data_IF_770320836926
#
_entry.id   IF_770320836926
#
_cell.length_a   1.000
_cell.length_b   1.000
_cell.length_c   1.000
_cell.angle_alpha   90.00
_cell.angle_beta   90.00
_cell.angle_gamma   90.00
#
_symmetry.space_group_name_H-M   'P 1'
#
loop_
_entity.id
_entity.type
_entity.pdbx_description
1 polymer ?
#
# COMPACT_ATOMS: atom_id res chain seq x y z
N UNK A 1 5.36 38.20 -47.28
CA UNK A 1 6.51 39.01 -46.16
C UNK A 1 7.38 37.42 -45.48
N UNK A 2 8.72 37.26 -45.66
CA UNK A 2 8.84 36.44 -45.79
C UNK A 2 9.44 35.25 -44.07
N UNK A 3 9.65 34.07 -44.48
CA UNK A 3 9.98 32.54 -43.78
C UNK A 3 11.13 33.69 -43.04
N UNK A 4 11.44 33.79 -41.67
CA UNK A 4 13.40 33.63 -40.94
C UNK A 4 13.86 31.71 -41.40
N UNK A 5 14.79 31.96 -41.79
CA UNK A 5 15.71 30.81 -41.34
C UNK A 5 16.47 29.91 -40.14
N UNK A 6 16.47 28.99 -40.41
CA UNK A 6 17.24 28.03 -39.15
C UNK A 6 18.22 28.09 -38.99
N UNK A 7 19.20 28.06 -38.27
CA UNK A 7 20.64 28.21 -37.92
C UNK A 7 21.37 26.76 -38.19
N UNK A 8 22.10 26.84 -39.45
CA UNK A 8 23.24 25.44 -39.35
C UNK A 8 23.78 24.70 -38.13
N UNK A 9 24.20 23.85 -38.18
CA UNK A 9 25.04 23.56 -36.56
C UNK A 9 26.57 23.32 -37.06
N UNK A 10 27.46 24.17 -36.52
CA UNK A 10 29.15 24.00 -36.42
C UNK A 10 29.63 22.48 -36.50
N UNK A 11 30.27 22.04 -37.38
CA UNK A 11 31.34 21.27 -37.17
C UNK A 11 32.55 22.03 -36.46
N UNK A 12 32.80 21.06 -35.34
CA UNK A 12 34.41 21.92 -35.68
C UNK A 12 35.24 20.22 -34.89
N UNK A 13 36.55 20.35 -35.63
CA UNK A 13 37.51 19.50 -35.59
C UNK A 13 38.67 19.41 -34.57
N UNK A 14 39.24 18.88 -34.18
CA UNK A 14 40.40 18.30 -33.51
C UNK A 14 41.30 19.09 -32.95
N UNK A 15 41.64 18.59 -32.09
CA UNK A 15 43.07 18.02 -31.97
C UNK A 15 44.05 18.36 -30.36
N UNK A 16 44.58 17.04 -29.99
CA UNK A 16 45.42 17.10 -28.71
C UNK A 16 46.07 16.87 -27.32
N UNK A 17 46.46 16.41 -26.84
CA UNK A 17 47.11 16.44 -25.82
C UNK A 17 46.62 16.65 -24.83
N UNK A 18 47.16 16.25 -23.21
CA UNK A 18 47.62 15.82 -22.42
C UNK A 18 47.92 14.70 -21.69
N UNK A 19 48.58 14.72 -20.51
CA UNK A 19 49.61 13.50 -20.27
C UNK A 19 49.47 12.66 -19.37
N UNK A 20 49.91 11.34 -19.29
CA UNK A 20 49.32 10.44 -18.03
C UNK A 20 50.25 10.78 -16.81
N UNK A 21 49.33 10.23 -15.86
CA UNK A 21 49.76 10.40 -14.04
C UNK A 21 49.36 8.77 -13.71
N UNK A 22 50.56 8.04 -13.50
CA UNK A 22 50.55 6.94 -13.13
C UNK A 22 50.56 7.29 -11.26
N UNK A 23 49.49 6.76 -10.37
CA UNK A 23 49.89 6.65 -9.12
C UNK A 23 49.40 4.70 -8.32
N UNK A 24 50.23 4.81 -8.12
CA UNK A 24 50.90 3.42 -7.61
C UNK A 24 49.31 3.15 -6.48
N UNK A 25 48.72 1.49 -6.75
CA UNK A 25 48.66 1.14 -5.66
C UNK A 25 49.60 0.78 -4.64
N UNK A 26 49.26 0.09 -3.40
CA UNK A 26 50.04 -0.43 -2.43
C UNK A 26 49.33 -1.58 -2.30
N UNK A 27 49.77 -2.74 -1.88
CA UNK A 27 49.05 -4.13 -1.76
C UNK A 27 48.81 -4.11 0.00
N UNK A 28 48.16 -4.86 0.12
CA UNK A 28 47.63 -5.34 1.19
C UNK A 28 46.77 -7.23 1.08
N UNK A 29 47.78 -8.17 1.73
CA UNK A 29 48.01 -9.07 1.91
C UNK A 29 46.75 -9.20 2.45
N UNK A 30 46.12 -10.41 2.18
CA UNK A 30 45.62 -11.58 3.73
C UNK A 30 45.18 -12.57 2.84
N UNK A 31 45.79 -14.24 3.77
CA UNK A 31 45.54 -15.18 2.82
C UNK A 31 44.67 -15.89 3.59
N UNK A 32 44.07 -16.80 2.84
CA UNK A 32 43.07 -18.38 2.90
C UNK A 32 42.58 -18.68 4.36
N UNK A 33 41.75 -19.00 4.30
CA UNK A 33 41.55 -20.38 4.73
C UNK A 33 40.03 -21.20 4.10
N UNK A 34 39.98 -22.13 3.07
CA UNK A 34 39.38 -22.97 2.62
C UNK A 34 38.53 -24.09 4.20
N UNK A 35 37.64 -24.59 3.94
CA UNK A 35 37.00 -25.55 4.26
C UNK A 35 35.78 -25.77 3.66
N UNK A 36 35.73 -27.37 2.89
CA UNK A 36 35.35 -28.06 1.95
C UNK A 36 33.98 -28.82 2.22
N UNK A 37 33.01 -28.20 0.89
CA UNK A 37 31.65 -29.68 1.21
C UNK A 37 32.25 -30.93 1.18
N UNK A 38 31.24 -31.42 1.62
CA UNK A 38 30.95 -33.17 0.97
C UNK A 38 29.72 -32.93 0.17
N UNK A 39 29.42 -33.30 -0.86
CA UNK A 39 28.25 -33.57 -1.66
C UNK A 39 27.75 -35.40 -1.13
N UNK A 40 26.81 -35.43 -0.97
CA UNK A 40 26.61 -36.90 -1.15
C UNK A 40 25.14 -37.19 -1.76
N UNK A 41 24.74 -37.68 -2.98
CA UNK A 41 24.00 -38.91 -3.49
C UNK A 41 22.83 -38.71 -3.16
N UNK A 42 21.65 -39.31 -3.90
CA UNK A 42 20.61 -39.91 -3.68
C UNK A 42 20.57 -41.17 -3.86
N UNK A 43 20.49 -42.21 -3.61
CA UNK A 43 18.75 -43.60 -4.09
C UNK A 43 18.34 -44.37 -2.61
N UNK A 44 17.28 -45.03 -3.17
CA UNK A 44 15.79 -45.26 -2.25
C UNK A 44 15.54 -46.49 -1.92
N UNK A 45 14.66 -46.83 -1.90
CA UNK A 45 13.24 -48.07 -1.01
C UNK A 45 13.47 -48.25 0.22
N UNK A 46 12.32 -48.04 1.01
CA UNK A 46 11.59 -49.06 1.39
C UNK A 46 10.71 -49.17 2.10
N UNK A 47 9.24 -49.72 1.65
CA UNK A 47 8.51 -50.61 2.56
C UNK A 47 7.34 -49.90 3.22
N UNK A 48 6.01 -49.72 2.68
CA UNK A 48 5.03 -50.37 3.27
C UNK A 48 4.91 -50.79 4.85
N UNK A 49 3.76 -50.19 5.54
CA UNK A 49 3.14 -51.13 6.59
C UNK A 49 2.00 -50.34 6.92
N UNK A 50 1.08 -50.84 6.43
CA UNK A 50 -0.61 -50.80 7.15
C UNK A 50 -0.98 -51.35 8.02
N UNK A 51 -1.20 -50.55 8.76
CA UNK A 51 -2.58 -50.95 9.97
C UNK A 51 -3.70 -50.60 10.03
N UNK A 52 -4.94 -50.83 9.65
CA UNK A 52 -6.35 -50.85 9.92
C UNK A 52 -5.75 -50.85 11.30
N UNK A 53 -7.48 -50.20 11.97
CA UNK A 53 -8.61 -50.48 12.92
C UNK A 53 -9.22 -49.74 13.17
N UNK A 54 -10.35 -49.49 13.11
CA UNK A 54 -11.57 -48.34 13.85
C UNK A 54 -11.90 -48.68 14.99
N UNK A 55 -13.08 -47.68 15.51
CA UNK A 55 -13.49 -46.53 16.51
C UNK A 55 -13.95 -47.18 18.02
N UNK A 56 -13.97 -45.84 19.07
CA UNK A 56 -14.22 -45.96 20.17
C UNK A 56 -15.06 -44.65 20.36
N UNK A 57 -16.78 -45.04 20.37
CA UNK A 57 -17.38 -44.58 21.25
C UNK A 57 -17.09 -43.26 22.12
N UNK A 58 -17.90 -42.46 21.84
CA UNK A 58 -18.80 -41.26 23.22
C UNK A 58 -18.72 -41.96 24.72
N UNK A 59 -17.75 -40.57 25.51
CA UNK A 59 -18.76 -40.38 26.64
C UNK A 59 -18.36 -39.10 26.99
N UNK A 60 -19.36 -37.97 27.52
CA UNK A 60 -19.55 -36.71 27.65
C UNK A 60 -19.02 -36.85 29.37
N UNK A 61 -18.14 -36.29 29.85
CA UNK A 61 -18.15 -36.13 31.22
C UNK A 61 -19.04 -34.93 31.77
N UNK A 62 -20.18 -35.12 32.34
CA UNK A 62 -20.82 -34.07 33.19
C UNK A 62 -19.57 -33.22 34.40
N UNK A 63 -19.40 -31.85 34.15
CA UNK A 63 -19.29 -31.67 35.16
C UNK A 63 -20.67 -30.94 36.86
N UNK A 64 -19.54 -30.78 37.73
CA UNK A 64 -20.63 -30.64 39.04
C UNK A 64 -21.51 -29.52 38.68
N UNK A 65 -22.56 -29.14 39.42
CA UNK A 65 -23.43 -27.96 39.84
C UNK A 65 -22.22 -27.01 41.14
N UNK A 66 -21.98 -26.00 40.71
CA UNK A 66 -21.60 -24.93 41.84
C UNK A 66 -22.77 -24.54 42.70
N UNK A 67 -23.22 -23.84 43.93
CA UNK A 67 -23.36 -23.33 44.54
C UNK A 67 -24.09 -22.14 44.22
N UNK A 68 -25.94 -21.81 44.56
CA UNK A 68 -26.24 -20.58 43.89
C UNK A 68 -25.65 -19.30 45.10
N UNK A 69 -25.08 -17.99 44.21
CA UNK A 69 -24.95 -17.27 45.66
C UNK A 69 -26.42 -16.03 45.44
N UNK A 70 -27.32 -15.71 46.77
CA UNK A 70 -27.45 -15.12 46.87
C UNK A 70 -27.22 -13.68 45.80
N UNK A 71 -28.70 -12.59 45.48
CA UNK A 71 -28.49 -11.68 44.86
C UNK A 71 -27.65 -10.41 45.77
N UNK A 72 -26.67 -10.14 45.28
CA UNK A 72 -26.05 -8.71 46.02
C UNK A 72 -26.78 -7.43 45.00
N UNK A 73 -26.95 -6.27 45.32
CA UNK A 73 -27.82 -4.94 44.87
C UNK A 73 -27.12 -4.36 43.90
N UNK A 74 -28.39 -3.90 43.30
CA UNK A 74 -27.94 -3.36 41.90
C UNK A 74 -27.42 -1.92 42.41
N UNK A 75 -25.43 -1.83 42.49
CA UNK A 75 -24.47 -0.54 42.36
C UNK A 75 -24.98 -0.10 40.90
N UNK A 76 -25.77 1.20 40.65
CA UNK A 76 -26.29 2.00 39.37
C UNK A 76 -24.76 2.43 38.46
N UNK A 77 -25.33 1.84 37.31
CA UNK A 77 -24.35 1.69 36.27
C UNK A 77 -23.58 3.33 36.39
N UNK A 78 -22.40 3.77 36.59
CA UNK A 78 -21.57 4.52 36.62
C UNK A 78 -21.60 5.08 35.23
N UNK A 79 -21.56 5.93 34.58
CA UNK A 79 -21.58 6.39 33.02
C UNK A 79 -19.74 6.50 33.18
N UNK A 80 -19.29 6.22 31.34
CA UNK A 80 -17.94 6.43 31.30
C UNK A 80 -17.57 7.91 31.34
N UNK A 81 -16.66 8.42 32.09
CA UNK A 81 -16.32 9.82 32.54
C UNK A 81 -16.43 10.59 31.08
N UNK A 82 -17.35 11.51 30.95
CA UNK A 82 -16.95 12.06 29.74
C UNK A 82 -15.93 12.74 29.57
N UNK A 83 -15.19 12.42 28.36
CA UNK A 83 -14.08 12.77 27.86
C UNK A 83 -14.36 14.12 27.90
N UNK A 84 -13.05 14.61 28.53
CA UNK A 84 -13.10 16.11 28.86
C UNK A 84 -12.82 16.92 27.02
N UNK A 85 -13.49 17.72 26.93
CA UNK A 85 -13.54 18.47 25.62
C UNK A 85 -12.37 19.06 25.78
N UNK A 86 -11.38 18.72 24.46
CA UNK A 86 -9.69 19.53 24.30
C UNK A 86 -10.63 20.75 24.34
N UNK A 87 -10.29 22.06 25.15
CA UNK A 87 -10.03 23.52 25.02
C UNK A 87 -9.31 23.78 23.88
N UNK A 88 -8.29 22.65 22.90
CA UNK A 88 -7.35 23.40 21.87
C UNK A 88 -8.28 23.03 20.44
N UNK A 89 -7.49 23.58 19.88
CA UNK A 89 -7.81 23.55 18.26
C UNK A 89 -6.88 22.69 17.50
N UNK A 90 -7.29 21.50 16.83
CA UNK A 90 -6.99 20.28 16.56
C UNK A 90 -6.03 20.94 15.56
N UNK A 91 -5.09 20.37 15.31
CA UNK A 91 -3.91 20.92 14.48
C UNK A 91 -3.93 19.50 13.47
N UNK A 92 -3.85 19.72 12.34
CA UNK A 92 -4.07 19.24 10.79
C UNK A 92 -2.59 18.73 11.00
N UNK A 93 -1.21 19.93 10.53
CA UNK A 93 -0.12 19.79 10.35
C UNK A 93 0.49 20.35 11.73
N UNK A 94 1.45 19.57 12.37
CA UNK A 94 2.46 20.43 12.95
C UNK A 94 3.39 21.09 12.54
N UNK A 95 4.17 21.69 12.93
CA UNK A 95 4.59 22.81 12.58
C UNK A 95 4.25 23.57 11.57
N UNK A 96 2.90 24.23 10.95
CA UNK A 96 2.52 24.83 9.89
C UNK A 96 1.77 26.18 10.53
N UNK A 97 2.61 26.67 9.68
CA UNK A 97 2.43 28.27 9.90
C UNK A 97 1.77 29.18 8.48
N UNK A 98 0.76 29.38 8.13
CA UNK A 98 -0.39 29.29 8.34
C UNK A 98 -0.74 28.33 9.21
N UNK A 99 -1.77 27.65 10.02
CA UNK A 99 -2.35 26.13 10.20
C UNK A 99 -2.93 25.72 8.48
N UNK A 100 -2.47 24.56 8.56
CA UNK A 100 -2.87 23.55 7.18
C UNK A 100 -4.36 23.19 7.57
N UNK A 101 -5.35 23.26 6.93
CA UNK A 101 -6.04 22.04 6.86
C UNK A 101 -6.78 21.61 5.50
N UNK A 102 -7.00 20.53 5.51
CA UNK A 102 -7.42 19.68 3.83
C UNK A 102 -8.29 20.74 3.54
N UNK A 103 -9.54 21.39 3.90
CA UNK A 103 -10.64 21.79 3.31
C UNK A 103 -9.86 23.46 2.55
N UNK A 104 -8.79 23.85 3.28
CA UNK A 104 -8.46 25.04 2.47
C UNK A 104 -7.67 24.63 1.27
N UNK A 105 -6.57 23.57 1.28
CA UNK A 105 -5.66 23.04 0.66
C UNK A 105 -6.60 22.47 -1.10
N UNK A 106 -7.65 22.37 -0.92
CA UNK A 106 -8.58 21.56 -1.41
C UNK A 106 -9.14 22.89 -2.71
N UNK A 107 -9.34 23.90 -1.25
CA UNK A 107 -10.35 25.18 -2.33
C UNK A 107 -8.95 25.50 -3.11
N UNK A 108 -7.58 25.88 -2.72
CA UNK A 108 -6.68 26.50 -3.63
C UNK A 108 -6.14 25.80 -4.73
N UNK A 109 -6.40 26.23 -6.13
CA UNK A 109 -5.75 25.42 -7.24
C UNK A 109 -4.75 26.56 -7.18
N UNK A 110 -4.32 27.52 -6.59
CA UNK A 110 -2.97 28.01 -7.15
C UNK A 110 -1.61 27.79 -6.30
N UNK A 111 -2.25 27.13 -5.11
CA UNK A 111 -1.28 26.46 -4.00
C UNK A 111 -0.77 25.03 -4.33
N UNK A 112 -1.74 24.53 -5.30
CA UNK A 112 -1.78 23.00 -5.54
C UNK A 112 -0.56 23.08 -6.95
N UNK A 113 -1.01 24.23 -7.63
CA UNK A 113 0.06 24.34 -8.89
C UNK A 113 1.21 24.76 -8.30
N UNK A 114 1.23 25.58 -7.60
CA UNK A 114 2.90 25.98 -7.04
C UNK A 114 3.91 24.82 -6.67
N UNK A 115 2.85 23.44 -5.86
CA UNK A 115 3.68 22.15 -4.94
C UNK A 115 3.56 21.76 -6.68
N UNK A 116 2.94 21.65 -7.82
CA UNK A 116 3.22 20.69 -9.18
C UNK A 116 4.63 20.97 -9.75
N UNK A 117 4.48 22.68 -9.75
CA UNK A 117 5.71 23.16 -10.33
C UNK A 117 7.05 23.25 -9.46
N UNK A 118 6.81 23.09 -8.56
CA UNK A 118 8.30 22.30 -7.56
C UNK A 118 8.52 20.91 -7.53
N UNK A 119 7.70 20.36 -7.85
CA UNK A 119 8.00 18.40 -7.95
C UNK A 119 8.39 18.55 -9.28
N UNK A 120 7.39 19.08 -10.32
CA UNK A 120 8.49 18.98 -11.81
C UNK A 120 9.87 19.47 -11.87
N UNK A 121 10.12 20.30 -10.85
CA UNK A 121 11.82 20.65 -10.81
C UNK A 121 12.68 19.70 -9.82
N UNK A 122 11.96 18.35 -9.55
CA UNK A 122 13.27 17.99 -8.28
C UNK A 122 13.01 18.52 -6.55
N UNK A 123 12.29 19.94 -6.45
CA UNK A 123 12.11 20.34 -5.41
C UNK A 123 11.22 19.88 -4.53
N UNK A 124 11.20 18.34 -3.49
CA UNK A 124 10.52 17.72 -2.88
C UNK A 124 10.29 18.47 -1.70
N UNK A 125 11.21 19.61 -1.15
CA UNK A 125 11.13 20.73 0.14
C UNK A 125 10.25 21.67 0.07
N UNK A 126 10.56 22.48 -1.16
CA UNK A 126 9.46 23.67 -1.40
C UNK A 126 8.55 22.86 -1.44
N UNK A 127 7.63 21.62 -1.97
CA UNK A 127 6.83 21.43 -2.54
C UNK A 127 5.83 21.03 -1.18
N UNK A 128 6.96 20.30 -0.47
CA UNK A 128 5.72 19.91 1.02
C UNK A 128 6.06 20.87 1.68
N UNK A 129 6.75 22.22 1.52
CA UNK A 129 6.51 23.36 2.32
C UNK A 129 5.31 24.07 1.72
N UNK A 130 5.41 24.17 0.90
CA UNK A 130 4.17 25.10 0.17
C UNK A 130 2.44 23.91 0.38
N UNK A 131 2.89 22.80 0.30
CA UNK A 131 1.53 21.91 0.20
C UNK A 131 1.29 21.77 1.28
N UNK A 132 1.82 22.02 2.54
CA UNK A 132 1.52 21.80 4.02
C UNK A 132 1.79 23.28 5.37
N UNK A 133 1.90 24.20 4.32
CA UNK A 133 2.31 25.77 5.19
C UNK A 133 3.74 25.43 6.14
N UNK A 134 3.95 24.53 5.81
CA UNK A 134 5.34 24.53 6.65
C UNK A 134 6.71 25.38 6.24
N UNK A 135 7.16 26.16 8.13
CA UNK A 135 8.70 27.10 7.77
C UNK A 135 9.13 26.39 6.57
N UNK A 136 9.61 27.69 6.12
CA UNK A 136 11.13 27.42 4.95
C UNK A 136 12.17 26.72 5.86
N UNK A 137 12.33 26.63 6.88
CA UNK A 137 13.24 26.14 8.05
C UNK A 137 13.01 24.90 8.79
N UNK A 138 12.15 24.31 8.22
CA UNK A 138 11.51 23.08 8.67
C UNK A 138 12.36 22.10 9.39
N UNK A 139 12.80 22.16 10.56
CA UNK A 139 13.21 21.23 11.90
C UNK A 139 12.97 19.92 11.88
N UNK A 140 11.40 19.68 11.35
CA UNK A 140 10.74 18.45 12.05
C UNK A 140 11.68 17.20 11.88
N UNK A 141 11.41 16.31 12.15
CA UNK A 141 11.86 14.53 12.03
C UNK A 141 10.86 13.81 11.72
N UNK A 142 11.15 13.08 10.70
CA UNK A 142 10.21 12.27 10.11
C UNK A 142 10.50 11.01 10.40
N UNK A 143 10.13 10.26 11.53
CA UNK A 143 10.01 8.64 11.49
C UNK A 143 9.70 7.78 11.11
N UNK A 144 10.10 6.97 10.31
CA UNK A 144 9.94 5.46 9.99
C UNK A 144 10.88 4.55 10.17
N UNK A 145 11.08 3.59 9.27
CA UNK A 145 12.60 2.83 9.57
C UNK A 145 13.28 3.79 10.28
N UNK A 146 14.08 4.37 9.82
CA UNK A 146 14.93 5.62 9.73
C UNK A 146 14.23 7.24 10.06
N UNK A 147 15.09 7.61 10.83
CA UNK A 147 14.58 9.78 10.97
C UNK A 147 15.61 10.39 9.95
N UNK A 148 14.53 11.11 9.80
CA UNK A 148 15.12 11.77 8.82
C UNK A 148 14.46 13.44 8.59
N UNK A 149 15.26 14.49 8.33
CA UNK A 149 14.86 15.90 7.75
C UNK A 149 14.52 16.10 6.02
N UNK A 150 13.53 17.24 6.29
CA UNK A 150 13.24 17.62 4.85
C UNK A 150 14.60 17.71 4.17
N UNK A 151 15.13 19.14 4.42
CA UNK A 151 15.99 19.62 3.82
C UNK A 151 17.32 18.47 3.80
N UNK A 152 17.19 17.17 4.34
CA UNK A 152 18.32 16.02 4.12
C UNK A 152 18.07 15.03 3.41
N UNK A 153 16.97 14.80 3.08
CA UNK A 153 16.27 13.94 2.02
C UNK A 153 16.34 14.66 1.12
N UNK A 154 15.84 16.24 0.75
CA UNK A 154 16.65 17.19 -0.78
C UNK A 154 17.97 16.89 -0.91
N UNK A 155 19.12 17.03 -0.15
CA UNK A 155 19.86 16.62 -0.20
C UNK A 155 20.13 15.57 -1.33
N UNK A 156 19.68 14.36 -0.18
CA UNK A 156 19.39 13.21 -1.21
C UNK A 156 18.96 12.55 -2.52
N UNK A 157 17.81 13.44 -2.70
CA UNK A 157 16.96 13.93 -4.25
C UNK A 157 17.56 14.38 -4.81
N UNK A 158 18.84 14.91 -4.42
CA UNK A 158 19.69 16.05 -5.85
C UNK A 158 21.32 15.05 -5.84
N UNK A 159 21.20 14.56 -5.08
CA UNK A 159 22.10 13.59 -5.50
C UNK A 159 22.02 12.08 -6.39
N UNK A 160 20.58 12.04 -6.52
CA UNK A 160 19.82 11.46 -7.57
C UNK A 160 20.42 9.71 -7.00
N UNK A 161 20.88 8.81 -8.38
CA UNK A 161 21.32 7.42 -8.60
C UNK A 161 22.12 7.38 -7.51
N UNK A 162 23.22 7.79 -7.50
CA UNK A 162 24.91 7.44 -6.76
C UNK A 162 24.70 6.74 -5.94
N UNK A 163 25.79 5.99 -5.68
CA UNK A 163 25.86 4.92 -4.75
C UNK A 163 24.79 3.95 -4.54
N UNK A 164 24.10 3.58 -5.76
CA UNK A 164 23.18 2.73 -5.78
C UNK A 164 21.36 3.31 -5.34
N UNK A 165 21.41 4.44 -5.05
CA UNK A 165 20.05 4.71 -4.27
C UNK A 165 18.98 4.81 -5.12
N UNK A 166 19.39 4.77 -6.05
CA UNK A 166 18.41 4.34 -7.31
C UNK A 166 17.98 3.04 -8.05
N UNK A 167 19.11 1.99 -7.10
CA UNK A 167 19.77 0.54 -8.15
C UNK A 167 18.30 -0.33 -7.43
N UNK A 168 17.09 -0.29 -7.91
CA UNK A 168 15.70 -0.87 -7.56
C UNK A 168 16.24 -2.21 -8.37
N UNK A 169 16.32 -2.71 -9.61
CA UNK A 169 16.20 -3.50 -10.42
C UNK A 169 18.11 -4.06 -10.47
N UNK A 170 17.82 -5.44 -10.41
CA UNK A 170 18.93 -6.11 -10.34
C UNK A 170 18.92 -7.88 -11.50
N UNK A 171 19.87 -8.21 -11.94
CA UNK A 171 20.44 -9.02 -12.88
C UNK A 171 20.23 -10.05 -12.04
N UNK A 172 20.48 -11.67 -12.30
CA UNK A 172 20.28 -12.79 -11.90
C UNK A 172 21.16 -13.10 -10.86
N UNK A 173 22.59 -12.30 -10.89
CA UNK A 173 24.04 -12.15 -10.51
C UNK A 173 23.81 -11.34 -9.19
N UNK A 174 22.87 -10.55 -9.18
CA UNK A 174 22.57 -9.28 -8.08
C UNK A 174 23.05 -8.11 -8.36
N UNK A 175 23.53 -8.00 -9.49
CA UNK A 175 24.16 -6.67 -10.16
C UNK A 175 23.24 -5.62 -10.94
N UNK A 176 23.21 -4.31 -10.40
CA UNK A 176 22.32 -3.32 -10.78
C UNK A 176 22.26 -2.94 -12.05
N UNK A 177 21.10 -3.04 -12.27
CA UNK A 177 20.59 -2.60 -13.76
C UNK A 177 20.62 -1.37 -14.06
N UNK A 178 20.19 -0.93 -15.51
CA UNK A 178 20.35 0.63 -15.85
C UNK A 178 19.03 1.12 -15.25
N UNK A 179 18.83 2.18 -14.98
CA UNK A 179 17.59 2.62 -14.99
C UNK A 179 16.84 2.77 -16.15
N UNK A 180 15.95 2.20 -15.84
CA UNK A 180 14.32 2.64 -16.96
C UNK A 180 14.60 3.58 -17.19
N UNK A 181 13.73 3.46 -19.06
CA UNK A 181 13.21 4.88 -19.53
C UNK A 181 12.61 5.28 -19.09
N UNK A 182 12.45 7.13 -18.91
CA UNK A 182 12.07 7.60 -18.02
C UNK A 182 10.24 7.84 -18.78
N UNK A 183 9.65 7.02 -20.46
CA UNK A 183 8.92 7.16 -20.87
C UNK A 183 8.58 5.75 -20.57
N UNK A 184 8.62 4.63 -19.70
CA UNK A 184 8.31 3.66 -19.30
C UNK A 184 7.82 3.97 -17.53
N UNK A 185 8.54 5.21 -16.59
CA UNK A 185 7.88 5.12 -15.74
C UNK A 185 6.79 5.77 -15.77
N UNK A 186 6.77 6.66 -17.06
CA UNK A 186 5.39 7.68 -17.23
C UNK A 186 4.40 6.95 -17.58
N UNK A 187 4.29 5.36 -18.70
CA UNK A 187 3.76 4.98 -18.71
C UNK A 187 3.02 4.07 -17.18
N UNK A 188 3.42 3.44 -16.42
CA UNK A 188 3.39 2.94 -15.42
C UNK A 188 2.50 4.07 -14.35
N UNK A 189 3.11 5.20 -14.51
CA UNK A 189 2.25 6.37 -13.42
C UNK A 189 0.70 6.20 -14.31
N UNK A 190 0.97 6.21 -15.18
CA UNK A 190 -0.88 6.52 -16.22
C UNK A 190 -1.65 5.53 -16.07
N UNK A 191 -1.10 4.03 -15.21
CA UNK A 191 -1.81 2.99 -14.96
C UNK A 191 -2.92 3.35 -14.02
N UNK A 192 -2.41 4.38 -12.62
CA UNK A 192 -3.22 4.97 -11.97
C UNK A 192 -3.58 6.25 -12.18
N UNK A 193 -3.65 6.49 -13.12
CA UNK A 193 -4.43 8.21 -13.99
C UNK A 193 -5.57 7.79 -13.73
N UNK A 194 -6.39 8.97 -13.33
CA UNK A 194 -8.28 8.34 -13.24
C UNK A 194 -8.63 9.05 -14.80
N UNK A 195 -7.80 9.35 -16.01
CA UNK A 195 -8.14 10.07 -16.86
C UNK A 195 -7.41 8.70 -17.53
N UNK A 196 -7.64 7.42 -17.55
CA UNK A 196 -7.01 5.96 -18.26
C UNK A 196 -8.02 5.40 -16.97
N UNK A 197 -8.88 3.83 -18.13
CA UNK A 197 -9.11 3.00 -17.31
C UNK A 197 -7.64 2.10 -17.11
N UNK A 198 -8.11 1.63 -16.12
CA UNK A 198 -6.29 0.86 -15.55
C UNK A 198 -6.39 -0.50 -15.91
N UNK A 199 -7.52 -1.20 -16.15
CA UNK A 199 -6.95 -2.78 -17.27
C UNK A 199 -6.62 -2.00 -18.32
N UNK A 200 -7.26 -1.43 -18.88
CA UNK A 200 -6.52 -0.99 -20.25
C UNK A 200 -4.81 -0.57 -20.49
N UNK A 201 -5.01 0.22 -19.43
CA UNK A 201 -3.32 1.15 -19.20
C UNK A 201 -2.98 0.17 -18.99
N UNK A 202 -2.86 -0.59 -17.72
CA UNK A 202 -2.23 -2.11 -17.98
C UNK A 202 -1.67 -2.72 -19.29
N UNK A 203 -2.82 -3.03 -20.02
CA UNK A 203 -2.58 -4.44 -21.24
C UNK A 203 -1.98 -3.19 -22.43
N UNK A 204 -2.25 -1.94 -22.50
CA UNK A 204 -1.21 -0.90 -22.65
C UNK A 204 0.08 -1.14 -22.59
N UNK A 205 0.36 -1.28 -21.14
CA UNK A 205 1.74 -1.07 -20.66
C UNK A 205 2.51 -1.90 -20.82
N UNK A 206 2.02 -2.60 -21.23
CA UNK A 206 2.88 -4.31 -22.00
C UNK A 206 2.56 -4.16 -22.87
N UNK A 207 1.49 -4.27 -23.96
CA UNK A 207 1.40 -4.42 -25.56
C UNK A 207 2.85 -3.94 -25.87
N UNK A 208 3.08 -2.36 -25.45
CA UNK A 208 4.05 -1.31 -25.84
C UNK A 208 5.77 -1.82 -25.26
N UNK A 209 5.57 -2.87 -24.33
CA UNK A 209 7.02 -3.14 -23.92
C UNK A 209 7.91 -3.80 -25.08
N UNK A 210 9.54 -3.54 -24.94
CA UNK A 210 10.51 -4.78 -25.65
C UNK A 210 9.74 -5.43 -24.40
N UNK A 211 10.32 -7.02 -25.64
CA UNK A 211 10.39 -8.03 -24.61
C UNK A 211 11.51 -8.53 -23.65
N UNK A 212 11.25 -9.18 -22.81
CA UNK A 212 11.78 -9.29 -21.24
C UNK A 212 12.77 -7.35 -21.06
N UNK A 213 11.91 -6.40 -21.25
CA UNK A 213 12.35 -5.20 -20.85
C UNK A 213 11.52 -5.47 -19.38
N UNK A 214 12.35 -4.53 -18.21
CA UNK A 214 11.74 -4.25 -17.16
C UNK A 214 10.06 -4.11 -17.64
N UNK A 215 9.80 -3.26 -18.26
CA UNK A 215 9.15 -3.03 -18.24
C UNK A 215 7.81 -3.77 -18.36
N UNK A 216 8.14 -5.20 -19.14
CA UNK A 216 7.41 -6.50 -19.72
C UNK A 216 7.11 -7.08 -18.74
N UNK A 217 8.26 -7.42 -17.52
CA UNK A 217 8.30 -7.80 -16.50
C UNK A 217 7.28 -7.19 -15.22
N UNK A 218 7.55 -6.18 -15.01
CA UNK A 218 6.55 -5.35 -14.37
C UNK A 218 5.02 -5.41 -14.80
N UNK A 219 4.34 -5.00 -15.98
CA UNK A 219 3.43 -5.25 -16.15
C UNK A 219 2.80 -6.47 -16.17
N UNK A 220 3.21 -7.16 -16.50
CA UNK A 220 3.45 -8.84 -16.71
C UNK A 220 2.58 -9.14 -15.38
N UNK A 221 3.43 -9.10 -14.13
CA UNK A 221 3.24 -9.01 -12.92
C UNK A 221 2.14 -8.35 -12.29
N UNK A 222 2.03 -7.30 -12.56
CA UNK A 222 0.82 -6.64 -11.73
C UNK A 222 -0.44 -6.98 -12.95
N UNK A 223 -0.67 -7.42 -14.20
CA UNK A 223 -1.53 -8.23 -14.77
C UNK A 223 -1.69 -9.71 -14.39
N UNK A 224 -1.04 -10.32 -14.00
CA UNK A 224 -1.24 -11.37 -13.26
C UNK A 224 -1.76 -11.43 -12.02
N UNK A 225 -1.79 -10.63 -11.27
CA UNK A 225 -2.36 -10.21 -9.93
C UNK A 225 -3.61 -9.28 -10.29
N UNK A 226 -3.98 -9.02 -11.02
CA UNK A 226 -5.39 -7.91 -11.03
C UNK A 226 -6.46 -9.07 -11.57
N UNK A 227 -7.49 -8.80 -10.61
CA UNK A 227 -8.28 -9.67 -10.18
C UNK A 227 -9.71 -8.99 -10.04
N UNK A 228 -10.94 -9.55 -10.84
CA UNK A 228 -12.06 -9.23 -10.38
C UNK A 228 -12.78 -9.95 -10.63
N UNK A 229 -14.01 -10.49 -9.54
CA UNK A 229 -14.78 -11.80 -9.83
C UNK A 229 -15.57 -11.74 -11.07
N UNK A 230 -15.74 -12.45 -11.86
CA UNK A 230 -16.46 -12.60 -13.09
C UNK A 230 -17.94 -12.14 -12.68
N UNK A 231 -18.22 -12.52 -11.41
CA UNK A 231 -20.16 -12.04 -11.30
C UNK A 231 -20.07 -10.47 -11.04
N UNK A 232 -18.88 -10.05 -10.56
CA UNK A 232 -19.02 -8.41 -10.36
C UNK A 232 -18.53 -7.90 -12.43
N UNK A 233 -18.79 -7.55 -12.83
CA UNK A 233 -17.87 -6.74 -14.50
C UNK A 233 -17.80 -5.74 -14.37
N UNK A 234 -19.02 -5.09 -13.34
CA UNK A 234 -19.22 -3.61 -13.81
C UNK A 234 -18.06 -2.72 -12.92
N UNK A 235 -17.31 -3.76 -12.00
CA UNK A 235 -16.12 -3.21 -11.49
C UNK A 235 -14.85 -3.07 -12.39
N UNK A 236 -14.62 -3.71 -13.35
CA UNK A 236 -13.74 -3.72 -14.38
C UNK A 236 -14.35 -2.53 -15.33
N UNK A 237 -15.23 -2.24 -15.30
CA UNK A 237 -15.81 -0.64 -15.68
C UNK A 237 -16.09 0.68 -15.07
N UNK A 238 -14.88 0.72 -14.43
CA UNK A 238 -14.25 1.76 -13.59
C UNK A 238 -14.71 3.24 -14.25
N UNK A 239 -15.09 4.34 -14.30
CA UNK A 239 -15.67 5.01 -15.60
C UNK A 239 -14.46 6.38 -15.30
N UNK A 240 -13.72 7.03 -16.54
CA UNK A 240 -12.93 7.41 -16.94
C UNK A 240 -12.97 8.74 -16.91
N UNK A 241 -12.47 9.98 -16.14
CA UNK A 241 -12.69 10.96 -15.61
C UNK A 241 -11.88 11.95 -16.73
N UNK A 242 -12.82 12.57 -17.34
CA UNK A 242 -11.89 13.45 -18.67
C UNK A 242 -11.29 14.43 -18.31
N UNK A 243 -11.85 15.34 -17.52
CA UNK A 243 -11.05 16.52 -16.67
C UNK A 243 -10.81 16.21 -14.70
N UNK A 244 -9.86 15.54 -14.50
CA UNK A 244 -9.71 15.13 -12.97
C UNK A 244 -9.70 16.11 -12.46
N UNK A 245 -8.89 17.27 -12.80
CA UNK A 245 -8.98 18.60 -11.81
C UNK A 245 -10.00 19.50 -11.65
N UNK A 246 -11.36 19.42 -12.37
CA UNK A 246 -12.32 19.75 -12.17
C UNK A 246 -13.53 18.86 -11.63
N UNK A 247 -13.37 17.90 -11.85
CA UNK A 247 -14.56 16.44 -11.57
C UNK A 247 -14.54 15.77 -10.22
N UNK A 248 -12.78 15.81 -9.83
CA UNK A 248 -12.14 14.59 -8.61
C UNK A 248 -11.66 15.71 -7.71
N UNK A 249 -11.83 15.19 -6.59
CA UNK A 249 -11.29 15.68 -5.17
C UNK A 249 -9.26 15.88 -5.58
N UNK A 250 -8.81 16.58 -4.89
CA UNK A 250 -7.38 17.16 -5.47
C UNK A 250 -6.80 15.87 -4.52
N UNK A 251 -5.36 14.80 -5.13
CA UNK A 251 -5.12 13.89 -4.41
C UNK A 251 -3.62 14.16 -4.32
N UNK A 252 -2.90 15.36 -3.18
CA UNK A 252 -1.62 15.45 -3.22
C UNK A 252 -0.87 14.10 -3.28
N UNK A 253 -1.39 12.67 -2.37
CA UNK A 253 -0.20 11.71 -2.49
C UNK A 253 -0.24 11.11 -3.60
N UNK A 254 -1.20 11.14 -4.56
CA UNK A 254 -0.70 10.66 -6.07
C UNK A 254 0.40 11.26 -6.54
N UNK A 255 -0.28 12.50 -6.47
CA UNK A 255 1.09 13.91 -6.98
C UNK A 255 2.37 13.79 -6.36
N UNK A 256 3.04 13.45 -5.49
CA UNK A 256 4.28 13.44 -4.59
C UNK A 256 4.75 11.69 -4.93
N UNK A 257 3.48 10.74 -5.09
CA UNK A 257 3.65 9.59 -5.45
C UNK A 257 4.20 9.57 -7.16
N UNK A 258 3.64 10.13 -7.58
CA UNK A 258 4.02 10.25 -9.36
C UNK A 258 5.69 10.89 -9.23
N UNK A 259 5.09 11.54 -8.33
CA UNK A 259 6.99 12.54 -8.76
C UNK A 259 7.84 11.72 -8.19
N UNK A 260 7.37 10.85 -6.52
CA UNK A 260 8.78 9.87 -6.35
C UNK A 260 8.88 8.84 -7.42
N UNK A 261 8.18 8.37 -7.98
CA UNK A 261 8.46 7.25 -9.03
C UNK A 261 9.37 7.79 -10.62
N UNK A 262 9.17 9.21 -10.70
CA UNK A 262 10.35 9.65 -11.57
C UNK A 262 12.08 10.04 -11.12
N UNK A 263 11.28 10.79 -9.67
CA UNK A 263 12.63 10.93 -9.17
C UNK A 263 13.60 10.33 -8.60
N UNK A 264 12.97 8.91 -8.51
CA UNK A 264 13.66 8.11 -8.26
C UNK A 264 13.36 6.53 -8.99
N UNK A 265 13.45 6.85 -10.11
CA UNK A 265 13.39 6.16 -11.40
C UNK A 265 12.79 4.88 -11.29
N UNK A 266 12.09 4.43 -10.59
CA UNK A 266 11.06 3.41 -10.04
C UNK A 266 9.81 2.66 -10.81
N UNK A 267 9.89 1.83 -12.18
CA UNK A 267 9.10 1.43 -12.86
C UNK A 267 7.91 0.57 -12.91
N UNK A 268 8.24 0.53 -10.96
CA UNK A 268 6.95 -0.37 -10.28
C UNK A 268 7.42 -1.71 -10.18
N UNK A 269 7.00 -2.72 -9.83
CA UNK A 269 7.38 -4.20 -8.79
C UNK A 269 7.75 -4.87 -9.74
N UNK A 270 8.19 -5.97 -9.47
CA UNK A 270 8.24 -7.41 -10.45
C UNK A 270 8.16 -8.58 -9.32
N UNK A 271 8.18 -9.59 -9.34
CA UNK A 271 7.80 -10.78 -8.55
C UNK A 271 8.74 -10.63 -7.46
N UNK A 272 10.06 -11.05 -7.88
CA UNK A 272 11.12 -11.11 -6.71
C UNK A 272 11.89 -9.71 -6.01
N UNK A 273 11.24 -8.69 -6.11
CA UNK A 273 11.75 -7.59 -5.59
C UNK A 273 12.29 -7.56 -4.07
N UNK A 274 13.73 -7.32 -4.06
CA UNK A 274 13.65 -7.39 -2.31
C UNK A 274 13.22 -6.20 -1.91
N UNK A 275 12.51 -6.21 -0.44
CA UNK A 275 11.92 -5.25 0.11
C UNK A 275 13.02 -3.84 0.29
N UNK A 276 12.86 -2.75 0.14
CA UNK A 276 13.60 -2.00 0.08
C UNK A 276 13.26 -0.36 0.63
N UNK A 277 13.55 0.09 1.54
CA UNK A 277 12.98 1.68 1.83
C UNK A 277 13.63 2.86 0.65
N UNK A 278 13.17 3.88 0.53
CA UNK A 278 13.78 5.05 -0.31
C UNK A 278 13.65 6.60 1.01
N UNK A 279 14.73 7.24 0.71
CA UNK A 279 14.75 8.17 1.61
C UNK A 279 13.63 9.71 1.98
N UNK A 280 12.78 9.39 0.63
CA UNK A 280 11.38 10.18 0.13
C UNK A 280 10.31 9.38 1.40
N UNK A 281 10.48 8.25 1.63
CA UNK A 281 9.42 7.38 2.16
C UNK A 281 8.77 8.24 3.14
N UNK A 282 9.76 8.28 4.78
CA UNK A 282 9.03 8.37 6.02
C UNK A 282 8.40 9.86 5.56
N UNK A 283 8.75 11.07 4.33
CA UNK A 283 7.93 12.33 4.10
C UNK A 283 6.84 12.00 4.28
N UNK A 284 6.76 11.04 3.06
CA UNK A 284 5.55 10.72 2.49
C UNK A 284 4.59 9.76 3.69
N UNK A 285 4.86 8.88 3.96
CA UNK A 285 4.01 8.13 5.16
C UNK A 285 3.46 9.16 6.00
N UNK A 286 4.74 9.95 6.93
CA UNK A 286 4.20 11.02 8.05
C UNK A 286 3.01 11.98 7.67
N UNK A 287 3.07 12.88 6.14
CA UNK A 287 2.00 13.15 5.56
C UNK A 287 0.83 12.32 4.84
N UNK A 288 0.85 11.18 4.25
CA UNK A 288 -0.47 10.92 3.52
C UNK A 288 -0.69 9.65 3.84
N UNK A 289 0.10 8.78 4.96
CA UNK A 289 0.34 7.55 5.01
C UNK A 289 1.00 6.45 4.83
N UNK A 290 0.39 5.07 4.59
CA UNK A 290 1.15 3.98 4.23
C UNK A 290 0.98 3.56 2.53
N UNK A 291 -0.02 3.67 2.19
CA UNK A 291 -0.41 3.68 1.12
C UNK A 291 -1.27 4.82 0.15
N UNK A 292 -1.56 4.94 -1.38
CA UNK A 292 -1.39 5.57 -1.87
C UNK A 292 -2.85 5.44 -3.01
N UNK A 293 -3.87 6.06 -2.45
CA UNK A 293 -5.24 5.51 -3.13
C UNK A 293 -5.36 6.14 -4.29
N UNK A 294 -6.00 5.05 -5.07
CA UNK A 294 -5.98 5.43 -6.77
C UNK A 294 -7.85 5.84 -6.55
N UNK A 295 -7.89 6.26 -8.14
CA UNK A 295 -9.45 6.46 -8.18
C UNK A 295 -10.22 5.53 -8.39
N UNK A 296 -9.64 4.44 -8.84
CA UNK A 296 -9.89 3.35 -9.17
C UNK A 296 -10.39 2.53 -7.72
N UNK A 297 -8.99 2.61 -7.04
CA UNK A 297 -9.61 1.85 -5.65
C UNK A 297 -11.09 2.65 -5.09
N UNK A 298 -10.40 3.82 -5.18
CA UNK A 298 -11.76 4.68 -4.09
C UNK A 298 -13.57 4.07 -4.71
N UNK A 299 -13.70 3.94 -6.09
CA UNK A 299 -14.32 3.58 -7.01
C UNK A 299 -14.75 2.59 -6.77
N UNK A 300 -13.99 1.72 -6.46
CA UNK A 300 -14.24 -0.38 -6.33
C UNK A 300 -15.10 -0.15 -4.63
N UNK A 301 -14.47 0.94 -3.85
CA UNK A 301 -14.72 0.61 -2.72
C UNK A 301 -16.29 1.41 -2.35
N UNK A 302 -16.57 2.56 -2.66
CA UNK A 302 -17.61 3.05 -3.03
C UNK A 302 -18.69 2.61 -3.61
N UNK A 303 -18.74 1.51 -5.35
CA UNK A 303 -19.36 0.86 -5.33
C UNK A 303 -19.68 -0.26 -4.52
N UNK A 304 -19.08 -1.00 -3.63
CA UNK A 304 -18.96 -2.43 -2.87
C UNK A 304 -20.04 -1.63 -1.85
N UNK A 305 -19.37 -0.69 -1.39
CA UNK A 305 -20.14 -0.09 -0.49
C UNK A 305 -21.62 0.33 -0.12
N UNK A 306 -21.55 0.75 -1.13
CA UNK A 306 -23.23 1.51 -1.54
C UNK A 306 -22.96 2.29 -0.41
N UNK A 307 -24.85 2.23 0.07
CA UNK A 307 -25.04 3.18 0.93
C UNK A 307 -24.51 2.72 2.65
N UNK A 308 -23.74 2.04 2.94
CA UNK A 308 -23.21 1.55 4.15
C UNK A 308 -21.86 2.49 4.63
N UNK A 309 -21.79 3.03 5.38
CA UNK A 309 -20.85 2.92 6.10
C UNK A 309 -19.42 2.22 6.27
N UNK A 310 -17.68 2.93 5.95
CA UNK A 310 -17.04 1.89 5.92
C UNK A 310 -16.12 2.37 7.78
N UNK A 311 -15.95 1.22 8.42
CA UNK A 311 -15.04 1.44 8.91
C UNK A 311 -13.50 1.67 9.07
N UNK A 312 -12.68 2.28 8.88
CA UNK A 312 -11.49 2.46 8.89
C UNK A 312 -10.31 2.45 10.07
N UNK A 313 -10.07 0.99 10.44
CA UNK A 313 -9.92 0.26 11.43
C UNK A 313 -8.14 0.63 11.12
N UNK A 314 -7.82 1.24 12.37
CA UNK A 314 -6.23 1.74 12.06
C UNK A 314 -5.80 3.05 10.94
N UNK A 315 -6.75 3.42 11.07
CA UNK A 315 -6.99 4.72 10.26
C UNK A 315 -5.47 5.83 10.28
N UNK A 316 -4.79 5.47 11.40
CA UNK A 316 -3.40 6.44 11.22
C UNK A 316 -3.67 7.48 11.21
N UNK A 317 -3.65 8.14 10.13
CA UNK A 317 -3.63 9.92 10.19
C UNK A 317 -4.88 10.17 9.13
N UNK A 318 -6.14 9.43 8.58
CA UNK A 318 -6.97 9.67 8.08
C UNK A 318 -6.94 10.31 6.96
N UNK A 319 -5.74 9.60 5.86
CA UNK A 319 -5.78 10.26 4.89
C UNK A 319 -7.25 9.33 3.77
N UNK A 320 -6.56 8.02 3.96
CA UNK A 320 -7.80 6.89 3.70
C UNK A 320 -9.32 7.85 3.89
N UNK A 321 -9.50 7.76 4.87
CA UNK A 321 -10.84 8.66 5.49
C UNK A 321 -11.60 9.49 4.72
N UNK A 322 -10.46 10.67 4.76
CA UNK A 322 -10.38 11.93 3.72
C UNK A 322 -10.78 11.87 2.26
N UNK A 323 -10.08 11.01 1.68
CA UNK A 323 -10.58 10.88 0.03
C UNK A 323 -11.54 9.63 -0.15
N UNK A 324 -12.37 8.72 0.65
CA UNK A 324 -13.51 8.22 0.95
C UNK A 324 -14.59 9.06 0.87
N UNK A 325 -14.24 10.17 1.96
CA UNK A 325 -15.43 11.21 2.38
C UNK A 325 -15.73 12.02 1.44
N UNK A 326 -14.52 12.38 0.73
CA UNK A 326 -14.72 13.44 -0.72
C UNK A 326 -14.99 12.74 -1.76
N UNK A 327 -15.48 11.21 -1.88
CA UNK A 327 -16.38 10.78 -2.83
C UNK A 327 -17.47 10.42 -2.41
N UNK A 328 -17.58 10.66 -1.09
CA UNK A 328 -19.16 10.69 -0.87
C UNK A 328 -19.73 9.64 -0.16
N UNK A 329 -18.60 8.95 0.52
CA UNK A 329 -18.96 7.84 1.52
C UNK A 329 -18.77 8.16 3.06
N UNK A 330 -19.34 7.91 3.70
CA UNK A 330 -19.65 7.63 5.49
C UNK A 330 -18.70 6.98 5.58
N UNK A 331 -17.63 7.35 6.42
CA UNK A 331 -16.51 7.08 6.96
C UNK A 331 -16.37 7.54 8.37
N UNK A 332 -15.73 5.97 9.34
CA UNK A 332 -15.09 6.47 10.78
C UNK A 332 -14.08 5.45 10.87
N UNK A 333 -12.95 7.06 10.85
CA UNK A 333 -11.87 6.67 11.16
C UNK A 333 -11.51 6.15 12.35
N UNK A 334 -11.35 5.00 12.31
CA UNK A 334 -10.87 4.33 13.80
C UNK A 334 -9.49 4.19 14.12
N UNK A 335 -8.48 4.31 15.31
CA UNK A 335 -7.34 4.65 15.82
C UNK A 335 -7.24 4.48 17.20
N UNK A 336 -6.51 3.91 17.80
CA UNK A 336 -5.48 3.22 19.16
C UNK A 336 -4.44 5.02 19.15
N UNK A 337 -4.60 5.64 18.49
CA UNK A 337 -3.50 6.76 18.64
C UNK A 337 -2.26 6.48 19.08
N UNK A 338 -1.36 5.14 18.82
CA UNK A 338 -0.36 5.07 19.53
C UNK A 338 1.08 5.90 18.11
N UNK A 339 0.35 5.79 17.15
CA UNK A 339 1.86 6.13 15.92
C UNK A 339 1.29 7.81 15.88
N UNK A 340 2.73 8.45 15.94
CA UNK A 340 2.51 10.18 15.92
C UNK A 340 2.53 10.44 14.43
N UNK A 341 1.79 11.21 13.76
CA UNK A 341 1.68 11.70 12.28
C UNK A 341 2.09 13.21 12.12
N UNK A 342 2.50 13.39 11.17
CA UNK A 342 2.97 14.82 11.04
C UNK A 342 1.61 15.64 10.43
N UNK A 343 1.10 15.04 9.48
CA UNK A 343 0.00 14.92 9.25
C UNK A 343 -1.23 14.56 9.37
N UNK A 344 -2.40 14.69 9.93
CA UNK A 344 -3.63 13.99 10.26
C UNK A 344 -4.64 14.82 9.19
N UNK A 345 -5.66 14.17 8.67
CA UNK A 345 -6.30 14.64 7.32
C UNK A 345 -7.78 14.63 8.17
N UNK A 346 -8.35 13.79 9.25
CA UNK A 346 -9.12 14.21 10.10
C UNK A 346 -9.12 14.65 11.06
N UNK A 347 -10.57 15.25 11.75
CA UNK A 347 -10.19 15.81 13.10
C UNK A 347 -10.96 15.14 14.06
N UNK A 348 -11.69 13.81 13.78
CA UNK A 348 -12.75 12.73 14.34
C UNK A 348 -12.53 11.71 14.46
N UNK A 349 -10.89 11.18 14.38
CA UNK A 349 -10.86 9.96 14.67
C UNK A 349 -11.40 9.58 16.11
N UNK A 350 -11.88 8.24 16.16
CA UNK A 350 -12.33 7.50 17.33
C UNK A 350 -11.30 6.70 18.11
N UNK A 351 -10.77 7.50 19.19
CA UNK A 351 -10.20 6.46 20.00
C UNK A 351 -10.71 5.62 20.60
N UNK A 352 -10.22 4.19 19.23
CA UNK A 352 -10.22 3.16 20.27
C UNK A 352 -9.43 2.12 19.53
N UNK A 353 -9.23 0.41 20.41
CA UNK A 353 -8.64 -0.14 19.26
C UNK A 353 -9.96 -0.62 18.60
N UNK A 354 -9.88 -1.78 17.48
CA UNK A 354 -10.58 -1.94 16.24
C UNK A 354 -11.65 -3.02 17.27
N UNK A 355 -11.13 -3.80 17.59
CA UNK A 355 -12.44 -5.23 17.96
C UNK A 355 -13.32 -4.48 19.46
N UNK A 356 -12.76 -3.57 20.12
CA UNK A 356 -14.16 -2.99 20.70
C UNK A 356 -14.47 -2.39 20.02
N UNK A 357 -14.22 -1.29 19.25
CA UNK A 357 -15.31 -0.72 18.24
C UNK A 357 -15.93 -0.97 17.90
N UNK A 358 -15.77 -2.65 17.00
CA UNK A 358 -16.44 -3.60 16.19
C UNK A 358 -17.54 -4.09 17.53
N UNK A 359 -17.06 -4.30 18.30
CA UNK A 359 -18.39 -4.62 19.64
C UNK A 359 -19.18 -3.70 20.17
N UNK A 360 -18.88 -2.42 19.87
CA UNK A 360 -19.47 -1.12 20.24
C UNK A 360 -20.97 -1.03 19.16
N UNK A 361 -20.51 -1.51 17.66
CA UNK A 361 -21.55 -1.48 16.64
C UNK A 361 -22.37 -2.58 16.34
N UNK A 362 -22.32 -3.74 17.57
CA UNK A 362 -22.84 -4.90 17.00
C UNK A 362 -21.85 -5.90 15.91
N UNK A 363 -20.94 -5.89 15.94
CA UNK A 363 -20.31 -6.42 15.45
C UNK A 363 -19.45 -5.58 14.41
N UNK A 364 -20.03 -4.65 13.59
CA UNK A 364 -20.18 -4.29 12.34
C UNK A 364 -21.12 -4.91 11.26
N UNK A 365 -21.84 -5.34 11.93
CA UNK A 365 -22.54 -5.94 10.78
C UNK A 365 -23.20 -5.20 9.45
N UNK A 366 -23.36 -3.79 9.94
CA UNK A 366 -24.08 -2.95 8.87
C UNK A 366 -22.97 -2.48 7.82
N UNK A 367 -22.36 -2.14 8.53
CA UNK A 367 -20.83 -1.32 7.78
C UNK A 367 -19.83 -2.55 6.79
N UNK A 368 -18.81 -1.80 6.19
CA UNK A 368 -17.58 -2.46 5.11
C UNK A 368 -16.17 -2.09 6.35
N UNK A 369 -15.69 -3.10 6.62
CA UNK A 369 -14.16 -3.00 7.41
C UNK A 369 -13.04 -2.67 6.68
N UNK A 370 -12.59 -1.88 6.53
CA UNK A 370 -11.27 -1.39 5.65
C UNK A 370 -9.80 -1.76 6.73
N UNK A 371 -9.01 -2.15 6.12
CA UNK A 371 -7.89 -2.35 6.98
C UNK A 371 -6.79 -1.41 5.76
N UNK A 372 -5.86 -0.18 6.18
CA UNK A 372 -4.82 0.06 5.52
C UNK A 372 -3.90 -0.41 5.94
N UNK A 373 -2.94 -1.31 5.38
CA UNK A 373 -1.78 -1.27 5.88
C UNK A 373 -1.70 -1.98 7.18
N UNK A 374 -2.15 -3.21 7.77
CA UNK A 374 -2.30 -3.38 8.80
C UNK A 374 -1.11 -4.32 9.30
N UNK A 375 -1.10 -4.02 10.64
CA UNK A 375 -0.17 -4.27 11.35
C UNK A 375 0.34 -5.92 11.60
N UNK A 376 1.52 -6.34 11.38
CA UNK A 376 2.19 -7.48 11.48
C UNK A 376 1.96 -8.44 12.89
N UNK A 377 2.29 -7.23 13.74
CA UNK A 377 2.14 -7.70 15.44
C UNK A 377 4.10 -9.05 15.45
N UNK A 378 3.94 -9.25 16.62
CA UNK A 378 4.91 -10.28 16.51
C UNK A 378 6.49 -9.64 16.34
N UNK A 379 6.72 -8.44 16.91
CA UNK A 379 7.30 -7.30 16.60
C UNK A 379 8.15 -6.93 17.62
N UNK A 380 8.73 -5.84 17.93
CA UNK A 380 8.86 -4.86 18.70
C UNK A 380 8.45 -4.30 19.63
N UNK A 381 6.83 -4.06 19.23
CA UNK A 381 5.62 -3.76 19.80
C UNK A 381 4.69 -4.92 20.73
N UNK A 382 5.49 -5.76 21.03
CA UNK A 382 4.99 -7.13 21.89
C UNK A 382 3.41 -7.94 20.86
N UNK A 383 2.83 -8.98 21.37
CA UNK A 383 1.98 -9.25 20.18
C UNK A 383 2.08 -10.88 19.58
N UNK A 384 1.64 -11.55 19.54
CA UNK A 384 1.85 -12.67 18.79
C UNK A 384 1.58 -12.07 16.91
N UNK A 385 2.44 -12.63 16.38
CA UNK A 385 2.03 -12.38 14.55
C UNK A 385 0.39 -12.33 13.91
N UNK A 386 0.25 -11.65 13.29
CA UNK A 386 -0.86 -11.35 13.02
C UNK A 386 -1.90 -11.61 13.58
N UNK A 387 -1.65 -11.03 15.25
CA UNK A 387 -2.71 -10.99 16.17
C UNK A 387 -3.73 -9.47 15.74
N UNK A 388 -3.15 -8.74 15.44
CA UNK A 388 -4.55 -7.48 14.91
C UNK A 388 -5.22 -8.32 14.03
N UNK A 389 -4.92 -8.45 12.59
CA UNK A 389 -5.55 -9.04 11.35
C UNK A 389 -6.36 -9.93 11.98
N UNK A 390 -6.13 -11.29 12.85
CA UNK A 390 -7.42 -12.61 13.14
C UNK A 390 -8.24 -11.25 14.03
N UNK A 391 -7.51 -10.72 15.23
CA UNK A 391 -8.49 -10.59 16.30
C UNK A 391 -9.61 -9.93 15.81
N UNK A 392 -9.66 -8.93 14.19
CA UNK A 392 -10.51 -8.51 13.77
C UNK A 392 -11.25 -8.78 12.60
N UNK A 393 -10.88 -9.49 12.28
CA UNK A 393 -11.26 -10.62 10.73
C UNK A 393 -12.33 -11.65 12.19
N UNK A 394 -11.85 -12.17 12.97
CA UNK A 394 -12.78 -13.06 14.54
C UNK A 394 -13.91 -11.90 14.59
N UNK A 395 -13.73 -10.87 15.41
CA UNK A 395 -14.48 -9.73 15.65
C UNK A 395 -15.31 -9.21 14.64
N UNK A 396 -15.37 -9.47 13.53
CA UNK A 396 -16.42 -8.61 12.54
C UNK A 396 -17.42 -9.40 11.81
N UNK A 397 -18.81 -9.05 12.36
CA UNK A 397 -19.52 -9.27 12.06
C UNK A 397 -20.31 -9.27 10.80
N UNK A 398 -19.67 -8.60 9.73
CA UNK A 398 -20.20 -7.47 8.67
C UNK A 398 -19.84 -8.86 7.43
N UNK A 399 -20.37 -8.15 5.99
CA UNK A 399 -20.06 -9.27 5.18
C UNK A 399 -19.30 -8.73 4.10
N UNK A 400 -18.21 -7.93 3.95
CA UNK A 400 -17.24 -7.28 3.21
C UNK A 400 -15.81 -6.83 3.75
N UNK A 401 -15.33 -7.19 3.58
CA UNK A 401 -13.79 -6.33 4.42
C UNK A 401 -12.50 -5.97 2.96
N UNK A 402 -12.06 -4.85 3.23
CA UNK A 402 -11.18 -4.19 2.46
C UNK A 402 -10.03 -4.46 3.06
N UNK A 403 -8.96 -4.78 2.10
CA UNK A 403 -7.36 -4.72 2.55
C UNK A 403 -6.87 -3.75 2.14
N UNK A 404 -6.54 -3.02 2.32
CA UNK A 404 -5.10 -2.66 1.59
C UNK A 404 -3.61 -2.38 2.05
N UNK A 405 -2.65 -3.21 1.47
CA UNK A 405 -1.60 -3.72 2.04
C UNK A 405 -0.73 -4.86 1.14
N UNK A 406 0.19 -4.72 1.14
CA UNK A 406 1.62 -5.46 0.25
C UNK A 406 0.90 -6.41 -0.62
N UNK A 407 0.69 -7.19 -1.41
CA UNK A 407 0.71 -7.88 -2.57
C UNK A 407 1.79 -9.25 -2.44
N UNK A 408 3.01 -8.78 -2.50
CA UNK A 408 4.03 -9.31 -2.34
C UNK A 408 4.06 -10.06 -0.97
N UNK A 409 4.92 -10.92 -0.73
CA UNK A 409 5.52 -11.62 0.52
C UNK A 409 6.62 -10.54 1.25
N UNK A 410 6.79 -9.98 1.05
CA UNK A 410 7.55 -8.94 1.89
C UNK A 410 7.19 -8.91 3.20
N UNK A 411 6.34 -9.05 3.85
CA UNK A 411 6.59 -9.58 5.65
C UNK A 411 6.12 -7.83 5.94
N UNK A 412 5.36 -7.22 5.43
CA UNK A 412 5.18 -5.61 5.90
C UNK A 412 3.69 -5.53 6.26
N UNK A 413 2.58 -6.60 5.59
CA UNK A 413 1.17 -5.74 5.85
C UNK A 413 0.48 -7.35 6.63
N UNK A 414 0.20 -7.23 7.59
CA UNK A 414 -0.40 -8.20 8.68
C UNK A 414 0.16 -9.16 8.49
N UNK A 415 0.81 -10.03 7.96
CA UNK A 415 1.38 -11.12 8.50
C UNK A 415 3.02 -11.13 7.75
N UNK A 416 3.81 -11.93 8.40
CA UNK A 416 5.54 -11.97 8.35
C UNK A 416 5.95 -12.90 6.61
N UNK A 417 5.25 -13.99 7.26
CA UNK A 417 5.33 -15.37 6.09
C UNK A 417 4.03 -15.66 4.98
N UNK A 418 3.02 -14.35 5.18
CA UNK A 418 2.26 -14.72 4.03
C UNK A 418 1.62 -13.35 3.95
N UNK A 419 0.73 -13.31 2.47
CA UNK A 419 -0.13 -12.20 2.25
C UNK A 419 -1.39 -11.87 2.82
N UNK A 420 -2.32 -11.29 2.69
CA UNK A 420 -3.59 -11.31 3.27
C UNK A 420 -4.32 -12.06 2.27
N UNK A 421 -4.10 -12.31 0.94
CA UNK A 421 -4.78 -13.25 0.00
C UNK A 421 -4.30 -15.03 0.13
N UNK A 422 -3.20 -15.56 0.62
CA UNK A 422 -2.88 -16.30 1.19
C UNK A 422 -3.88 -16.53 2.78
N UNK A 423 -3.67 -15.63 3.89
CA UNK A 423 -4.11 -15.79 4.99
C UNK A 423 -5.94 -16.33 5.08
N UNK A 424 -6.51 -15.25 3.31
CA UNK A 424 -7.99 -15.35 3.23
C UNK A 424 -8.64 -16.51 2.93
N UNK A 425 -7.45 -17.07 1.88
CA UNK A 425 -7.61 -18.53 1.45
C UNK A 425 -7.54 -19.82 2.31
N UNK A 426 -6.68 -19.50 2.62
CA UNK A 426 -6.23 -20.99 3.88
C UNK A 426 -7.13 -20.66 5.26
N UNK A 427 -7.18 -19.69 5.90
CA UNK A 427 -7.54 -19.52 7.56
C UNK A 427 -8.91 -19.03 7.16
N UNK A 428 -9.65 -18.35 6.31
CA UNK A 428 -10.79 -17.95 6.34
C UNK A 428 -11.89 -17.81 5.06
N UNK A 429 -12.36 -19.20 4.89
CA UNK A 429 -12.83 -20.35 3.96
C UNK A 429 -14.00 -19.63 3.45
N UNK A 430 -15.23 -18.58 4.41
CA UNK A 430 -16.28 -18.33 3.97
C UNK A 430 -16.29 -17.26 3.47
N UNK A 431 -15.11 -16.73 3.55
CA UNK A 431 -14.75 -15.46 2.30
C UNK A 431 -14.28 -15.92 0.84
N UNK A 432 -14.85 -15.11 0.11
CA UNK A 432 -14.92 -15.11 -1.20
C UNK A 432 -14.10 -14.02 -1.31
N UNK A 433 -12.97 -14.05 -2.13
CA UNK A 433 -11.95 -12.48 -2.89
C UNK A 433 -12.90 -12.40 -3.81
N UNK A 434 -13.10 -11.21 -3.93
CA UNK A 434 -13.73 -10.08 -5.05
C UNK A 434 -13.34 -9.42 -5.69
N UNK A 435 -12.33 -8.80 -5.12
CA UNK A 435 -11.22 -7.81 -6.13
C UNK A 435 -9.99 -7.82 -5.57
N UNK A 436 -8.72 -8.03 -6.32
CA UNK A 436 -7.57 -7.44 -5.98
C UNK A 436 -7.24 -6.35 -7.21
N UNK A 437 -6.73 -5.62 -6.65
CA UNK A 437 -6.15 -3.89 -7.78
C UNK A 437 -4.85 -4.20 -7.40
N UNK A 438 -4.11 -3.57 -8.31
CA UNK A 438 -2.55 -3.38 -8.09
C UNK A 438 -2.96 -1.46 -7.42
N UNK A 439 -2.71 -1.02 -6.82
CA UNK A 439 -2.27 0.37 -6.20
C UNK A 439 -0.96 0.83 -6.63
N UNK A 440 -0.83 2.83 -6.35
CA UNK A 440 0.49 3.60 -6.27
C UNK A 440 1.66 3.02 -5.76
N UNK A 441 2.36 1.94 -5.74
CA UNK A 441 2.98 1.44 -4.70
C UNK A 441 4.49 2.55 -4.64
N UNK A 442 5.05 2.62 -3.33
CA UNK A 442 6.33 3.05 -3.22
C UNK A 442 7.08 2.96 -3.55
N UNK A 443 8.34 3.21 -4.16
CA UNK A 443 9.68 2.37 -5.00
C UNK A 443 10.30 1.45 -4.10
N UNK A 444 10.19 0.28 -4.83
CA UNK A 444 10.55 -1.07 -4.01
C UNK A 444 9.74 -1.84 -2.60
N UNK A 445 8.02 -1.38 -3.22
CA UNK A 445 6.45 -1.82 -2.40
C UNK A 445 5.97 -2.93 -3.42
N UNK A 446 4.63 -3.12 -3.36
CA UNK A 446 3.98 -3.79 -4.43
C UNK A 446 2.58 -3.89 -3.81
N UNK A 447 2.08 -2.91 -3.66
CA UNK A 447 0.94 -2.73 -3.15
C UNK A 447 -0.66 -2.79 -3.91
N UNK A 448 -1.52 -3.66 -3.08
CA UNK A 448 -2.81 -3.66 -3.49
C UNK A 448 -3.86 -3.51 -2.86
N UNK A 449 -4.99 -3.56 -3.29
CA UNK A 449 -6.23 -3.59 -2.59
C UNK A 449 -7.21 -4.91 -3.33
N UNK A 450 -6.96 -5.20 -2.00
CA UNK A 450 -8.31 -6.74 -1.61
C UNK A 450 -9.48 -6.61 -1.16
N UNK A 451 -10.38 -6.82 -1.69
CA UNK A 451 -11.80 -7.04 -1.28
C UNK A 451 -12.41 -8.08 -1.23
N UNK A 452 -12.59 -8.75 -0.10
CA UNK A 452 -13.01 -10.27 0.36
C UNK A 452 -14.75 -10.10 0.78
N UNK A 453 -15.82 -11.02 0.37
CA UNK A 453 -17.08 -10.82 1.02
C UNK A 453 -17.48 -12.06 1.36
N UNK A 454 -18.46 -12.50 2.26
CA UNK A 454 -19.10 -13.35 2.85
C UNK A 454 -20.38 -13.84 3.03
N UNK A 455 -21.45 -14.73 2.76
CA UNK A 455 -22.43 -14.89 3.10
C UNK A 455 -23.10 -14.11 2.05
N UNK A 456 -24.98 -13.67 1.83
CA UNK A 456 -25.31 -13.33 0.41
C UNK A 456 -24.71 -12.63 -0.75
N UNK A 457 -23.36 -11.94 0.01
CA UNK A 457 -23.30 -11.12 -0.54
C UNK A 457 -21.85 -11.36 -1.73
N UNK A 458 -21.16 -12.40 -1.14
CA UNK A 458 -20.33 -13.36 -1.52
C UNK A 458 -20.51 -13.87 -3.23
N UNK A 459 -19.97 -14.00 -4.14
CA UNK A 459 -20.59 -14.36 -5.30
C UNK A 459 -20.23 -15.96 -5.47
N UNK A 460 -20.52 -17.31 -6.40
CA UNK A 460 -20.16 -18.60 -5.75
C UNK A 460 -18.68 -18.44 -6.27
N UNK A 461 -17.80 -19.23 -5.26
CA UNK A 461 -16.34 -19.47 -5.79
C UNK A 461 -15.88 -19.98 -7.48
N UNK A 462 -15.18 -19.53 -7.77
CA UNK A 462 -14.31 -19.74 -9.02
C UNK A 462 -14.57 -20.96 -9.84
N UNK A 463 -14.33 -22.12 -8.76
CA UNK A 463 -14.56 -23.29 -8.86
C UNK A 463 -15.82 -23.95 -9.25
N UNK A 464 -16.73 -23.29 -9.01
CA UNK A 464 -17.80 -23.74 -8.99
C UNK A 464 -18.32 -22.85 -10.35
N UNK A 465 -17.89 -22.15 -10.97
CA UNK A 465 -17.75 -21.12 -12.36
C UNK A 465 -17.38 -21.85 -13.65
N UNK A 466 -16.70 -23.10 -13.25
CA UNK A 466 -16.05 -23.45 -14.40
C UNK A 466 -16.83 -25.30 -14.56
N UNK A 467 -18.04 -25.32 -13.56
CA UNK A 467 -18.86 -26.85 -13.84
C UNK A 467 -20.24 -26.63 -14.55
N UNK A 468 -20.56 -25.15 -14.49
CA UNK A 468 -22.14 -25.38 -15.18
C UNK A 468 -22.15 -25.42 -16.68
N UNK A 469 -20.37 -25.44 -17.63
CA UNK A 469 -20.37 -25.23 -18.64
C UNK A 469 -20.12 -27.21 -19.21
N UNK A 470 -19.97 -27.90 -18.32
CA UNK A 470 -19.83 -29.45 -18.49
C UNK A 470 -21.39 -30.18 -18.65
N UNK A 471 -22.76 -29.09 -18.18
CA UNK A 471 -23.84 -30.10 -18.12
C UNK A 471 -25.38 -29.73 -19.53
N UNK A 472 -24.56 -28.95 -20.12
CA UNK A 472 -25.58 -28.99 -21.62
C UNK A 472 -24.02 -29.76 -23.00
N UNK A 473 -24.26 -31.09 -22.62
CA UNK A 473 -24.27 -31.97 -23.60
C UNK A 473 -24.47 -33.08 -23.89
N UNK A 474 -25.91 -32.87 -23.55
CA UNK A 474 -26.79 -34.37 -23.83
C UNK A 474 -27.97 -33.71 -24.08
N UNK A 475 -29.00 -33.18 -25.05
CA UNK A 475 -30.13 -33.50 -24.95
C UNK A 475 -30.50 -33.30 -26.55
#
# INVERSE_FOLDING_TARGET
MPSAPRPRPRKLGTSADDKGVRISNPSGHHSTSSHSDPVTTENPNLQRQTLTLSPRSSTTPRRPRLPIRPPSERGSAKMPPKTPKPNGTFTYCVGSNPPFTPEEYASDPTRRQRALDHLAKNDLHAAAVVTFNLPERDTYVYHAMTAVRLAEVQRVVSMGGVNGLHAWYRDEEGKPLDPPPQADIQSYIQIFSPKTSTPQALKSHLANAKKSSLRALSASHLLAHRYIHPSLPHLNAIPKCKNPTASLPPNPSLDFWSWSALSLQYLGPLPNLPLRSHHALPIQMHHFGCATPSHEALSVLRLLAGPRPIADIGSGNGYWTHMLRLYGLTVHPVDNLQSAWRTNWVADTIPSDGVSFLESRAGGRDMVMLLVYPVVGGSVAGGAEGSFTRGLVEAYEGDTIAVVGTQNGNGYTGFRGMTMAEYMEREQPEWVRVVQIPLPSFAGKDEALFVFQRGERAPPRDEALGKEDEGVKDA
#
